data_IF_959701240708
#
_entry.id   IF_959701240708
#
_cell.length_a   1.000
_cell.length_b   1.000
_cell.length_c   1.000
_cell.angle_alpha   90.00
_cell.angle_beta   90.00
_cell.angle_gamma   90.00
#
_symmetry.space_group_name_H-M   'P 1'
#
loop_
_entity.id
_entity.type
_entity.pdbx_description
1 polymer ?
#
# COMPACT_ATOMS: atom_id res chain seq x y z
N UNK A 1 -42.35 -42.43 59.61
CA UNK A 1 -41.20 -41.99 59.90
C UNK A 1 -40.69 -42.02 58.28
N UNK A 2 -40.18 -40.83 57.94
CA UNK A 2 -39.07 -40.93 56.63
C UNK A 2 -37.48 -40.65 56.57
N UNK A 3 -36.83 -41.56 56.20
CA UNK A 3 -35.32 -41.11 56.40
C UNK A 3 -34.79 -39.99 55.65
N UNK A 4 -33.66 -39.67 56.51
CA UNK A 4 -33.20 -38.35 55.82
C UNK A 4 -32.03 -38.43 54.65
N UNK A 5 -32.07 -38.09 53.42
CA UNK A 5 -31.49 -38.42 51.93
C UNK A 5 -29.92 -37.29 52.68
N UNK A 6 -29.06 -37.83 52.02
CA UNK A 6 -27.61 -37.25 52.45
C UNK A 6 -27.44 -37.09 51.21
N UNK A 7 -27.26 -35.80 51.04
CA UNK A 7 -26.51 -34.70 50.16
C UNK A 7 -25.44 -34.82 49.65
N UNK A 8 -25.01 -35.68 49.80
CA UNK A 8 -22.99 -35.46 49.29
C UNK A 8 -22.73 -34.45 47.83
N UNK A 9 -22.69 -33.19 48.80
CA UNK A 9 -21.95 -32.07 47.30
C UNK A 9 -21.01 -32.70 47.35
N UNK A 10 -20.09 -33.27 46.01
CA UNK A 10 -18.96 -33.32 45.87
C UNK A 10 -18.38 -31.62 45.03
N UNK A 11 -17.02 -31.62 46.52
CA UNK A 11 -16.29 -30.00 46.29
C UNK A 11 -15.40 -30.82 44.85
N UNK A 12 -14.95 -29.35 44.34
CA UNK A 12 -14.18 -29.78 43.33
C UNK A 12 -12.66 -29.45 43.75
N UNK A 13 -12.34 -30.81 43.43
CA UNK A 13 -10.97 -31.37 43.42
C UNK A 13 -10.04 -30.49 42.76
N UNK A 14 -9.07 -29.52 43.48
CA UNK A 14 -8.19 -28.76 43.07
C UNK A 14 -7.31 -29.70 42.73
N UNK A 15 -6.83 -29.69 41.39
CA UNK A 15 -5.59 -29.86 40.50
C UNK A 15 -4.66 -29.09 40.53
N UNK A 16 -3.60 -29.89 41.38
CA UNK A 16 -2.30 -28.87 41.42
C UNK A 16 -1.91 -28.44 39.86
N UNK A 17 -1.88 -27.28 39.75
CA UNK A 17 -0.73 -26.19 38.97
C UNK A 17 0.80 -27.15 38.48
N UNK A 18 0.91 -27.55 37.68
CA UNK A 18 2.28 -28.10 36.75
C UNK A 18 3.53 -27.05 36.87
N UNK A 19 3.79 -26.41 37.99
CA UNK A 19 4.93 -25.22 37.50
C UNK A 19 6.09 -25.97 36.82
N UNK A 20 6.21 -25.51 35.52
CA UNK A 20 7.44 -26.18 34.89
C UNK A 20 8.90 -25.85 35.76
N UNK A 21 9.57 -26.53 35.79
CA UNK A 21 10.79 -26.23 36.23
C UNK A 21 11.76 -24.95 35.82
N UNK A 22 12.20 -23.93 36.28
CA UNK A 22 12.95 -22.95 35.71
C UNK A 22 14.03 -23.08 34.60
N UNK A 23 14.61 -24.72 35.33
CA UNK A 23 15.39 -25.71 34.32
C UNK A 23 14.94 -25.83 33.05
N UNK A 24 13.67 -26.05 32.50
CA UNK A 24 12.80 -26.67 31.22
C UNK A 24 12.76 -25.59 30.59
N UNK A 25 12.62 -24.42 31.35
CA UNK A 25 12.42 -22.74 30.74
C UNK A 25 13.74 -22.47 30.00
N UNK A 26 15.02 -22.16 30.74
CA UNK A 26 16.36 -21.97 30.33
C UNK A 26 16.88 -22.88 29.36
N UNK A 27 16.59 -24.44 29.56
CA UNK A 27 17.13 -25.34 28.59
C UNK A 27 16.47 -24.98 27.00
N UNK A 28 15.07 -24.67 26.77
CA UNK A 28 14.07 -24.43 25.84
C UNK A 28 14.43 -22.59 25.29
N UNK A 29 15.10 -21.45 25.99
CA UNK A 29 15.45 -20.62 25.96
C UNK A 29 16.77 -20.38 24.78
N UNK A 30 17.72 -21.44 25.57
CA UNK A 30 18.83 -21.91 24.62
C UNK A 30 18.70 -22.60 23.55
N UNK A 31 18.07 -23.75 23.85
CA UNK A 31 18.06 -24.32 21.71
C UNK A 31 17.05 -23.67 20.85
N UNK A 32 16.41 -22.15 21.76
CA UNK A 32 15.93 -21.27 20.57
C UNK A 32 16.69 -20.53 20.03
N UNK A 33 17.90 -19.92 20.91
CA UNK A 33 18.83 -19.24 20.62
C UNK A 33 19.90 -19.80 19.35
N UNK A 34 19.99 -21.04 19.39
CA UNK A 34 21.10 -22.03 19.10
C UNK A 34 20.72 -22.25 17.75
N UNK A 35 19.39 -22.43 17.72
CA UNK A 35 18.74 -22.43 16.43
C UNK A 35 18.60 -21.16 15.52
N UNK A 36 18.14 -20.33 16.44
CA UNK A 36 18.10 -19.42 15.60
C UNK A 36 19.73 -18.78 15.20
N UNK A 37 20.36 -19.07 15.99
CA UNK A 37 21.95 -18.78 15.54
C UNK A 37 21.98 -19.73 14.31
N UNK A 38 21.96 -20.81 14.33
CA UNK A 38 22.64 -21.88 13.12
C UNK A 38 21.71 -21.32 11.97
N UNK A 39 20.40 -20.72 11.94
CA UNK A 39 19.71 -21.29 10.66
C UNK A 39 19.98 -19.50 10.08
N UNK A 40 20.51 -18.35 11.36
CA UNK A 40 20.92 -17.47 10.73
C UNK A 40 22.42 -17.48 9.83
N UNK A 41 23.54 -18.06 10.29
CA UNK A 41 24.57 -18.51 9.91
C UNK A 41 24.51 -19.70 8.44
N UNK A 42 23.80 -20.32 8.82
CA UNK A 42 23.42 -21.12 7.51
C UNK A 42 23.00 -20.34 6.28
N UNK A 43 22.20 -19.30 7.01
CA UNK A 43 21.63 -17.87 5.35
C UNK A 43 22.40 -17.30 5.01
N UNK A 44 23.64 -17.01 6.07
CA UNK A 44 24.90 -16.07 5.60
C UNK A 44 26.13 -17.20 4.90
N UNK A 45 25.96 -18.07 5.46
CA UNK A 45 26.63 -19.01 4.23
C UNK A 45 25.96 -19.52 2.76
N UNK A 46 24.66 -19.28 2.48
CA UNK A 46 23.77 -18.88 1.15
C UNK A 46 24.38 -18.13 0.38
N UNK A 47 24.41 -17.06 0.84
CA UNK A 47 24.74 -16.11 0.29
C UNK A 47 25.98 -15.39 0.18
N UNK A 48 26.88 -16.04 0.87
CA UNK A 48 28.49 -16.15 0.55
C UNK A 48 28.57 -16.77 -0.63
N UNK A 49 27.71 -17.88 -1.11
CA UNK A 49 28.49 -19.02 -2.16
C UNK A 49 28.45 -18.32 -3.36
N UNK A 50 30.24 -17.94 -3.44
CA UNK A 50 30.63 -17.69 -5.17
C UNK A 50 30.08 -18.30 -6.10
N UNK A 51 29.42 -17.28 -7.33
CA UNK A 51 29.15 -18.31 -8.12
C UNK A 51 30.26 -18.86 -8.62
N UNK A 52 29.70 -19.98 -9.43
CA UNK A 52 30.58 -21.15 -9.75
C UNK A 52 31.71 -20.59 -11.26
N UNK A 53 32.68 -20.78 -11.36
CA UNK A 53 33.06 -19.87 -12.36
C UNK A 53 32.41 -20.78 -13.67
N UNK A 54 31.90 -20.84 -14.74
CA UNK A 54 31.55 -21.11 -15.85
C UNK A 54 33.03 -21.09 -16.42
N UNK A 55 33.33 -21.93 -16.92
CA UNK A 55 34.46 -22.38 -17.99
C UNK A 55 34.42 -21.76 -19.11
N UNK A 56 35.26 -20.46 -19.87
CA UNK A 56 35.43 -19.65 -20.37
C UNK A 56 35.45 -20.61 -21.38
N UNK A 57 34.67 -20.89 -22.93
CA UNK A 57 34.77 -21.05 -24.05
C UNK A 57 35.70 -20.09 -24.39
N UNK A 58 36.63 -19.84 -25.52
CA UNK A 58 37.37 -19.18 -26.66
C UNK A 58 36.54 -17.98 -27.47
N UNK A 59 36.12 -17.25 -26.95
CA UNK A 59 35.60 -16.33 -28.17
C UNK A 59 36.43 -15.55 -28.55
N UNK A 60 37.15 -15.26 -29.76
CA UNK A 60 37.69 -13.89 -30.42
C UNK A 60 36.81 -13.46 -31.04
N UNK A 61 35.61 -12.63 -30.29
CA UNK A 61 34.44 -12.02 -30.81
C UNK A 61 34.67 -10.89 -30.11
N UNK A 62 34.49 -9.41 -30.52
CA UNK A 62 34.96 -8.15 -29.87
C UNK A 62 33.86 -8.02 -29.06
N UNK A 63 33.75 -7.64 -28.13
CA UNK A 63 32.98 -7.66 -26.72
C UNK A 63 31.63 -6.50 -26.90
N UNK A 64 30.62 -6.40 -27.13
CA UNK A 64 29.90 -6.07 -27.52
C UNK A 64 29.70 -4.54 -26.84
N UNK A 65 29.68 -3.39 -27.51
CA UNK A 65 29.72 -2.42 -26.81
C UNK A 65 28.76 -2.38 -25.42
N UNK A 66 29.14 -1.65 -23.90
CA UNK A 66 28.55 -1.47 -23.11
C UNK A 66 27.36 -0.98 -23.24
N UNK A 67 25.77 -1.85 -23.08
CA UNK A 67 24.49 -0.97 -23.21
C UNK A 67 24.82 0.28 -22.44
N UNK A 68 24.29 0.74 -23.34
CA UNK A 68 23.87 3.02 -22.88
C UNK A 68 23.71 3.16 -21.54
N UNK A 69 24.47 3.74 -21.03
CA UNK A 69 23.84 4.25 -19.58
C UNK A 69 22.71 4.67 -19.32
N UNK A 70 21.76 4.47 -18.74
CA UNK A 70 20.44 5.11 -18.59
C UNK A 70 20.73 6.30 -18.70
N UNK A 71 19.91 7.41 -19.23
CA UNK A 71 20.04 8.77 -19.66
C UNK A 71 20.35 9.34 -18.27
N UNK A 72 21.34 9.99 -17.74
CA UNK A 72 21.00 10.71 -16.53
C UNK A 72 20.18 11.83 -16.79
N UNK A 73 19.60 11.60 -15.75
CA UNK A 73 17.86 12.23 -15.95
C UNK A 73 18.50 13.49 -15.66
N UNK A 74 18.32 14.43 -16.35
CA UNK A 74 18.72 16.03 -16.47
C UNK A 74 17.71 16.12 -15.76
N UNK A 75 17.18 17.00 -14.49
CA UNK A 75 16.78 17.58 -13.57
C UNK A 75 15.52 18.44 -14.42
N UNK A 76 15.11 18.02 -14.80
CA UNK A 76 13.64 18.73 -15.29
C UNK A 76 13.38 19.60 -14.59
N UNK A 77 13.12 20.88 -14.93
CA UNK A 77 12.56 21.85 -14.55
C UNK A 77 11.15 21.11 -13.97
N UNK A 78 10.60 21.86 -13.14
CA UNK A 78 9.09 21.43 -11.98
C UNK A 78 8.52 22.27 -13.07
N UNK A 79 7.62 21.26 -13.58
CA UNK A 79 6.13 21.82 -14.46
C UNK A 79 5.05 22.10 -13.68
N UNK A 80 5.24 22.08 -12.66
CA UNK A 80 4.04 22.61 -11.71
C UNK A 80 4.53 22.63 -9.87
N UNK A 81 5.74 23.71 -9.90
CA UNK A 81 6.26 24.11 -8.71
C UNK A 81 5.39 24.27 -7.48
N UNK A 82 5.69 24.12 -6.40
CA UNK A 82 4.59 23.72 -5.10
C UNK A 82 4.87 25.09 -4.45
N UNK A 83 5.98 25.54 -4.46
CA UNK A 83 5.63 27.30 -3.69
C UNK A 83 4.88 28.38 -4.48
N UNK A 84 4.78 27.76 -5.47
CA UNK A 84 4.06 28.77 -6.36
C UNK A 84 2.16 29.07 -5.94
N UNK A 85 2.26 27.80 -4.97
CA UNK A 85 0.67 27.81 -4.09
C UNK A 85 0.95 28.34 -2.83
N UNK A 86 1.62 28.01 -2.02
CA UNK A 86 2.15 28.07 -0.16
C UNK A 86 3.40 28.47 -0.71
N UNK A 87 4.55 28.68 0.80
CA UNK A 87 5.81 28.34 0.94
C UNK A 87 5.41 27.14 1.76
N UNK A 88 6.30 26.66 1.65
CA UNK A 88 6.77 25.53 2.82
C UNK A 88 6.31 26.07 4.32
N UNK A 89 6.37 25.03 5.29
CA UNK A 89 6.21 25.64 6.50
C UNK A 89 7.69 25.39 7.10
N UNK A 90 8.83 26.46 7.37
CA UNK A 90 9.64 26.79 8.05
C UNK A 90 10.24 25.71 9.21
N UNK A 91 9.26 25.11 9.74
CA UNK A 91 9.52 24.53 11.54
C UNK A 91 8.96 22.94 11.07
N UNK A 92 9.57 22.34 9.52
CA UNK A 92 8.91 21.16 9.44
C UNK A 92 10.00 20.20 10.07
N UNK A 93 9.81 19.03 10.77
CA UNK A 93 10.73 18.25 11.02
C UNK A 93 11.65 17.41 10.41
N UNK A 94 12.66 16.73 10.48
CA UNK A 94 13.36 16.05 9.36
C UNK A 94 12.05 14.65 8.92
N UNK A 95 11.88 14.28 7.95
CA UNK A 95 10.98 12.96 7.32
C UNK A 95 11.00 11.58 8.42
N UNK A 96 12.18 11.42 9.12
CA UNK A 96 11.74 10.09 10.20
C UNK A 96 11.05 10.27 11.40
N UNK A 97 10.96 11.98 11.65
CA UNK A 97 10.49 12.50 13.06
C UNK A 97 9.33 13.16 12.59
N UNK A 98 8.92 13.19 11.64
CA UNK A 98 7.31 13.89 10.80
C UNK A 98 6.17 13.47 11.28
N UNK A 99 5.89 12.19 11.63
CA UNK A 99 5.14 11.10 11.37
C UNK A 99 3.89 12.20 12.60
N UNK A 100 4.16 12.47 13.98
CA UNK A 100 3.24 13.74 14.59
C UNK A 100 2.90 14.31 13.86
N UNK A 101 4.04 15.23 13.39
CA UNK A 101 3.21 16.45 12.39
C UNK A 101 2.77 16.50 11.51
N UNK A 102 2.11 15.62 10.90
CA UNK A 102 1.85 15.05 9.84
C UNK A 102 0.55 14.51 9.84
N UNK A 103 0.34 13.39 11.00
CA UNK A 103 -0.66 13.14 11.42
C UNK A 103 -1.80 14.31 11.89
N UNK A 104 -1.16 15.27 13.22
CA UNK A 104 -1.77 16.79 13.38
C UNK A 104 -2.49 17.52 11.97
N UNK A 105 -1.60 17.59 10.99
CA UNK A 105 -2.38 18.00 9.81
C UNK A 105 -3.74 17.20 9.23
N UNK A 106 -3.43 15.40 9.26
CA UNK A 106 -4.33 15.08 9.14
C UNK A 106 -5.46 15.06 9.51
N UNK A 107 -5.78 14.95 11.17
CA UNK A 107 -6.56 15.36 12.32
C UNK A 107 -7.40 16.73 11.81
N UNK A 108 -6.50 17.65 11.21
CA UNK A 108 -7.43 18.84 11.34
C UNK A 108 -8.23 18.55 10.08
N UNK A 109 -7.53 18.07 9.06
CA UNK A 109 -8.17 17.72 7.47
C UNK A 109 -9.44 16.54 7.43
N UNK A 110 -9.37 15.65 8.18
CA UNK A 110 -9.95 14.52 8.60
C UNK A 110 -10.85 14.08 9.43
N UNK A 111 -10.84 14.72 10.81
CA UNK A 111 -10.79 14.90 11.60
C UNK A 111 -10.25 13.24 12.71
N UNK A 112 -9.94 13.54 14.10
CA UNK A 112 -9.24 12.17 15.16
C UNK A 112 -9.76 10.97 15.07
N UNK A 113 -10.91 10.84 14.70
CA UNK A 113 -11.65 9.73 14.72
C UNK A 113 -11.19 8.82 12.84
N UNK A 114 -11.39 9.00 12.31
CA UNK A 114 -11.07 9.18 10.50
C UNK A 114 -9.77 8.93 11.13
N UNK A 115 -9.05 9.53 10.84
CA UNK A 115 -7.16 9.27 11.03
C UNK A 115 -7.18 8.02 11.88
N UNK A 116 -7.97 7.63 12.67
CA UNK A 116 -7.63 6.72 13.54
C UNK A 116 -7.87 5.67 12.99
N UNK A 117 -9.15 5.56 12.13
CA UNK A 117 -10.02 4.40 12.09
C UNK A 117 -9.45 4.09 10.32
N UNK A 118 -9.11 4.61 9.90
CA UNK A 118 -8.74 4.52 8.39
C UNK A 118 -6.94 4.64 7.96
N UNK A 119 -5.85 4.98 8.62
CA UNK A 119 -4.98 5.38 8.39
C UNK A 119 -3.89 4.63 9.37
N UNK A 120 -2.82 4.33 8.46
CA UNK A 120 -1.54 3.98 9.21
C UNK A 120 -0.85 5.30 10.23
N UNK A 121 -0.42 4.93 11.32
CA UNK A 121 0.29 6.19 11.84
C UNK A 121 1.48 6.41 11.52
N UNK A 122 1.94 5.80 11.34
CA UNK A 122 3.81 4.99 11.19
C UNK A 122 4.09 5.16 9.77
N UNK A 123 5.00 5.98 9.38
CA UNK A 123 5.68 6.31 7.93
C UNK A 123 4.81 6.65 7.11
N UNK A 124 3.75 7.95 7.06
CA UNK A 124 2.59 8.37 6.48
C UNK A 124 3.12 9.01 4.86
N UNK A 125 4.58 9.55 5.29
CA UNK A 125 4.66 10.34 3.72
C UNK A 125 4.97 9.49 3.11
N UNK A 126 6.19 8.60 3.51
CA UNK A 126 7.18 7.76 3.03
C UNK A 126 6.03 6.96 1.94
N UNK A 127 4.97 5.94 2.93
CA UNK A 127 3.75 4.97 2.09
C UNK A 127 2.94 5.76 1.31
N UNK A 128 2.44 6.98 1.83
CA UNK A 128 1.87 8.23 0.65
C UNK A 128 2.44 7.88 -0.96
N UNK A 129 4.20 8.34 -0.39
CA UNK A 129 4.89 8.50 -1.80
C UNK A 129 4.77 7.14 -2.50
N UNK A 130 5.42 6.57 -1.94
CA UNK A 130 5.59 4.68 -2.30
C UNK A 130 4.12 4.40 -3.46
N UNK A 131 3.20 5.09 -2.22
CA UNK A 131 1.43 4.23 -3.24
C UNK A 131 1.14 5.21 -4.00
N UNK A 132 1.39 6.11 -4.47
CA UNK A 132 1.16 7.02 -5.73
C UNK A 132 2.02 6.64 -6.55
N UNK A 133 3.78 6.01 -6.56
CA UNK A 133 4.32 5.84 -7.75
C UNK A 133 3.47 4.46 -8.13
N UNK A 134 3.82 4.07 -7.28
CA UNK A 134 2.92 2.18 -7.55
C UNK A 134 1.47 1.82 -8.07
N UNK A 135 0.55 3.08 -7.74
CA UNK A 135 -0.70 2.79 -8.50
C UNK A 135 -1.06 3.26 -10.22
N UNK A 136 0.49 3.55 -10.65
CA UNK A 136 0.85 3.78 -12.42
C UNK A 136 1.10 2.28 -12.91
N UNK A 137 2.07 1.61 -11.59
CA UNK A 137 1.98 0.19 -12.04
C UNK A 137 1.00 -0.95 -11.94
N UNK A 138 1.73 -2.48 -12.32
CA UNK A 138 0.80 -3.51 -12.34
C UNK A 138 0.47 -3.78 -10.81
N UNK A 139 1.58 -3.33 -9.95
CA UNK A 139 1.27 -4.04 -8.57
C UNK A 139 1.31 -3.01 -7.91
N UNK A 140 0.61 -2.17 -6.98
CA UNK A 140 0.67 -1.71 -6.15
C UNK A 140 0.58 -2.61 -4.42
N UNK A 141 1.87 -3.26 -3.76
CA UNK A 141 1.30 -3.75 -2.56
C UNK A 141 0.67 -2.94 -1.31
N UNK A 142 -0.10 -3.34 -0.78
CA UNK A 142 -1.05 -2.84 0.10
C UNK A 142 -0.51 -2.76 1.51
N UNK A 143 0.79 -3.45 1.75
CA UNK A 143 1.79 -3.18 2.71
C UNK A 143 2.55 -1.65 2.56
N UNK A 144 2.28 -1.11 1.46
CA UNK A 144 2.56 -0.05 1.34
C UNK A 144 1.70 1.21 1.70
N UNK A 145 1.16 0.44 1.68
CA UNK A 145 0.10 1.96 1.73
C UNK A 145 -0.65 2.71 2.92
N UNK A 146 -1.08 4.26 2.87
CA UNK A 146 -0.79 4.86 4.06
C UNK A 146 -2.41 4.57 4.66
N UNK A 147 -3.37 4.01 3.91
CA UNK A 147 -4.68 3.41 4.74
C UNK A 147 -4.34 2.10 4.49
N UNK A 148 -5.48 1.93 5.81
CA UNK A 148 -5.99 0.70 6.40
C UNK A 148 -6.92 -0.10 5.42
N UNK A 149 -6.71 -1.32 5.00
CA UNK A 149 -6.91 -2.54 3.84
C UNK A 149 -8.77 -1.91 4.33
N UNK A 150 -10.11 -1.85 3.37
CA UNK A 150 -11.07 -2.34 3.39
C UNK A 150 -11.62 -3.32 4.13
N UNK A 151 -12.89 -3.18 5.30
CA UNK A 151 -13.29 -4.04 6.04
C UNK A 151 -13.70 -5.27 4.84
N UNK A 152 -14.43 -6.58 5.08
CA UNK A 152 -14.86 -7.60 4.65
C UNK A 152 -14.37 -8.49 3.26
N UNK A 153 -15.12 -9.24 3.04
CA UNK A 153 -13.93 -10.08 2.04
C UNK A 153 -14.15 -9.26 0.71
N UNK A 154 -13.43 -9.59 -0.20
CA UNK A 154 -13.97 -9.43 -2.13
C UNK A 154 -14.91 -10.71 -1.99
N UNK A 155 -16.42 -10.15 -2.93
CA UNK A 155 -17.58 -11.11 -3.39
C UNK A 155 -17.61 -10.96 -4.07
N UNK A 156 -17.86 -12.12 -5.00
CA UNK A 156 -18.44 -12.95 -6.00
C UNK A 156 -19.60 -12.95 -6.27
N UNK A 157 -20.63 -13.28 -7.36
CA UNK A 157 -21.59 -13.91 -7.77
C UNK A 157 -21.22 -15.27 -8.57
N UNK A 158 -21.73 -16.25 -8.74
CA UNK A 158 -21.37 -17.61 -9.75
C UNK A 158 -21.36 -18.61 -8.82
N UNK A 159 -20.87 -20.03 -10.00
CA UNK A 159 -20.29 -20.48 -9.31
C UNK A 159 -18.80 -20.85 -9.17
N UNK A 160 -18.10 -21.21 -7.97
CA UNK A 160 -16.69 -21.48 -8.01
C UNK A 160 -16.07 -22.63 -8.96
N UNK A 161 -15.19 -22.09 -9.61
CA UNK A 161 -14.28 -22.99 -10.53
C UNK A 161 -14.75 -22.73 -11.83
N UNK A 162 -15.71 -21.63 -11.90
CA UNK A 162 -16.15 -20.93 -13.40
C UNK A 162 -15.67 -19.24 -13.10
N UNK A 163 -16.09 -18.45 -14.08
CA UNK A 163 -15.94 -17.20 -14.43
C UNK A 163 -17.26 -16.30 -13.47
N UNK A 164 -16.66 -15.88 -12.83
CA UNK A 164 -17.52 -15.04 -11.63
C UNK A 164 -18.00 -13.84 -12.05
N UNK A 165 -18.83 -12.97 -11.27
CA UNK A 165 -19.30 -11.39 -11.50
C UNK A 165 -18.71 -10.80 -10.13
N UNK A 166 -17.84 -10.00 -10.16
CA UNK A 166 -17.84 -9.17 -8.89
C UNK A 166 -19.58 -8.99 -8.39
N UNK A 167 -19.42 -9.34 -7.42
CA UNK A 167 -21.36 -9.02 -7.07
C UNK A 167 -21.68 -7.74 -6.08
N UNK A 168 -22.65 -7.16 -6.27
CA UNK A 168 -22.72 -5.59 -6.63
C UNK A 168 -22.82 -5.15 -5.29
N UNK A 169 -23.14 -5.58 -4.06
CA UNK A 169 -22.83 -5.49 -2.53
C UNK A 169 -21.51 -5.23 -2.47
N UNK A 170 -20.13 -5.35 -3.82
CA UNK A 170 -18.58 -5.61 -2.77
C UNK A 170 -18.33 -3.89 -3.26
N UNK A 171 -19.07 -3.03 -3.74
CA UNK A 171 -18.86 -1.75 -4.16
C UNK A 171 -19.17 -1.07 -2.62
N UNK A 172 -20.22 -1.76 -1.51
CA UNK A 172 -20.50 -1.21 -0.30
C UNK A 172 -18.89 -0.99 0.90
N UNK A 173 -17.85 -1.90 0.61
CA UNK A 173 -16.58 -1.95 0.79
C UNK A 173 -15.96 -1.01 1.03
N UNK A 174 -16.40 0.08 0.00
CA UNK A 174 -15.27 1.41 -0.64
C UNK A 174 -15.72 2.68 0.26
N UNK A 175 -17.21 2.76 0.34
CA UNK A 175 -17.97 3.35 0.89
C UNK A 175 -17.58 4.65 1.62
N UNK A 176 -16.76 4.09 3.31
CA UNK A 176 -16.61 5.03 4.15
C UNK A 176 -15.29 5.54 3.27
N UNK A 177 -14.26 4.84 3.18
CA UNK A 177 -13.10 5.59 2.15
C UNK A 177 -13.43 6.57 1.05
N UNK A 178 -14.87 6.12 0.39
CA UNK A 178 -15.24 7.39 -0.73
C UNK A 178 -15.34 8.45 -0.13
N UNK A 179 -16.97 8.11 0.94
CA UNK A 179 -17.44 9.43 1.82
C UNK A 179 -15.79 10.31 2.44
N UNK A 180 -15.02 9.63 2.90
CA UNK A 180 -14.00 10.84 3.76
C UNK A 180 -13.20 11.51 2.41
N UNK A 181 -13.14 10.73 1.38
CA UNK A 181 -12.30 11.32 0.21
C UNK A 181 -13.36 12.67 -0.52
N UNK A 182 -14.68 12.25 -0.47
CA UNK A 182 -15.50 13.42 -0.51
C UNK A 182 -15.58 14.61 -0.02
N UNK A 183 -15.53 14.12 1.36
CA UNK A 183 -15.25 15.41 2.70
C UNK A 183 -14.54 16.09 2.64
N UNK A 184 -13.59 15.81 1.86
CA UNK A 184 -12.23 16.86 1.94
C UNK A 184 -12.45 18.01 1.28
N UNK A 185 -12.29 19.40 1.51
CA UNK A 185 -12.04 20.67 0.47
C UNK A 185 -10.88 20.37 -0.23
N UNK A 186 -10.75 20.06 -1.47
CA UNK A 186 -9.76 20.21 -2.02
C UNK A 186 -8.71 21.36 -2.40
N UNK A 187 -9.15 22.82 -2.06
CA UNK A 187 -8.33 23.95 -1.72
C UNK A 187 -7.34 23.42 -0.25
N UNK A 188 -8.11 22.72 0.39
CA UNK A 188 -7.77 22.68 2.43
C UNK A 188 -6.59 21.49 1.78
N UNK A 189 -6.71 20.61 1.39
CA UNK A 189 -6.29 19.53 0.86
C UNK A 189 -4.99 19.77 0.41
N UNK A 190 -4.83 21.17 -0.55
CA UNK A 190 -3.99 21.54 -1.38
C UNK A 190 -2.74 22.36 -0.54
N UNK A 191 -3.59 22.93 0.39
CA UNK A 191 -2.76 23.96 1.06
C UNK A 191 -1.98 23.36 2.42
N UNK A 192 -2.65 21.97 2.89
CA UNK A 192 -1.58 20.68 3.93
C UNK A 192 -1.08 20.18 2.98
N UNK A 193 -1.08 19.97 1.50
CA UNK A 193 0.36 19.13 0.97
C UNK A 193 1.56 20.37 0.93
N UNK A 194 0.97 21.94 0.32
CA UNK A 194 1.93 22.72 -0.11
C UNK A 194 2.58 22.94 1.08
N UNK A 195 2.56 23.26 2.25
CA UNK A 195 3.06 23.24 3.90
C UNK A 195 3.76 22.08 4.16
N UNK A 196 3.15 20.84 3.68
CA UNK A 196 4.20 19.64 3.76
C UNK A 196 4.80 18.85 2.89
N UNK A 197 4.96 19.63 1.70
CA UNK A 197 5.71 19.29 0.47
C UNK A 197 7.09 19.19 0.74
N UNK A 198 7.84 19.47 1.40
CA UNK A 198 9.30 18.53 1.51
C UNK A 198 9.93 17.55 1.73
N UNK A 199 8.64 17.31 2.30
CA UNK A 199 9.16 16.16 3.27
C UNK A 199 8.31 14.89 2.48
N UNK A 200 7.53 15.02 1.21
CA UNK A 200 7.03 14.35 -0.03
C UNK A 200 8.38 14.28 -0.70
N UNK A 201 8.50 15.56 -1.20
CA UNK A 201 9.68 15.21 -2.30
C UNK A 201 10.78 14.97 -1.86
N UNK A 202 11.52 15.13 -0.25
CA UNK A 202 12.43 14.30 0.03
C UNK A 202 12.19 12.56 0.07
N UNK A 203 10.98 12.04 0.39
CA UNK A 203 10.69 10.91 0.60
C UNK A 203 10.66 10.09 -0.72
N UNK A 204 10.08 11.18 -1.77
CA UNK A 204 10.44 10.58 -3.10
C UNK A 204 12.10 10.44 -4.08
N UNK A 205 12.71 11.30 -3.70
CA UNK A 205 14.22 11.16 -3.70
C UNK A 205 14.67 10.02 -3.06
N UNK A 206 14.24 9.98 -1.61
CA UNK A 206 14.39 8.68 -0.79
C UNK A 206 14.07 7.42 -1.81
N UNK A 207 13.07 7.68 -2.64
CA UNK A 207 12.09 6.24 -2.91
C UNK A 207 13.00 5.85 -4.14
N UNK A 208 14.47 6.95 -4.66
CA UNK A 208 14.95 6.37 -6.17
C UNK A 208 15.03 7.39 -7.14
N UNK A 209 14.03 8.48 -6.98
CA UNK A 209 14.22 9.62 -8.09
C UNK A 209 14.94 10.40 -7.48
N UNK A 210 16.23 10.97 -7.27
CA UNK A 210 16.67 12.40 -7.12
C UNK A 210 16.96 12.76 -8.11
N UNK A 211 16.31 14.36 -7.99
CA UNK A 211 16.26 15.31 -8.96
C UNK A 211 14.94 15.41 -10.18
N UNK A 212 14.18 14.22 -8.94
CA UNK A 212 12.59 14.64 -9.81
C UNK A 212 11.70 15.11 -8.73
N UNK A 213 10.65 15.94 -9.42
CA UNK A 213 9.66 16.30 -8.87
C UNK A 213 8.97 16.03 -8.68
N UNK A 214 8.47 15.40 -6.87
CA UNK A 214 6.99 14.59 -6.96
C UNK A 214 5.93 14.63 -7.26
N UNK A 215 5.41 16.27 -7.30
CA UNK A 215 4.10 17.03 -7.58
C UNK A 215 3.53 16.86 -9.25
N UNK A 216 4.93 16.64 -9.99
CA UNK A 216 4.64 16.49 -11.23
C UNK A 216 4.39 14.70 -11.28
N UNK A 217 4.92 13.82 -10.53
CA UNK A 217 4.83 12.72 -10.47
C UNK A 217 3.03 12.55 -9.96
N UNK A 218 2.93 13.12 -8.95
CA UNK A 218 1.23 13.36 -8.56
C UNK A 218 0.42 13.14 -9.58
N UNK A 219 0.61 14.82 -10.35
CA UNK A 219 -0.46 15.39 -11.27
C UNK A 219 -0.38 14.04 -12.54
N UNK A 220 0.68 13.25 -12.69
CA UNK A 220 0.83 12.79 -13.81
C UNK A 220 -0.12 11.37 -13.48
N UNK A 221 0.10 10.59 -12.17
CA UNK A 221 -0.63 9.59 -11.77
C UNK A 221 -1.99 9.70 -11.62
N UNK A 222 -2.44 10.84 -11.14
CA UNK A 222 -4.08 11.43 -11.27
C UNK A 222 -4.34 11.50 -12.69
N UNK A 223 -4.21 11.56 -13.61
CA UNK A 223 -4.38 12.12 -14.73
C UNK A 223 -4.49 10.81 -15.94
N UNK A 224 -3.48 9.46 -14.92
CA UNK A 224 -3.61 8.04 -15.54
C UNK A 224 -5.08 7.66 -15.06
N UNK A 225 -5.31 7.53 -13.40
CA UNK A 225 -6.30 7.16 -12.42
C UNK A 225 -7.55 7.71 -13.56
N UNK A 226 -7.64 8.72 -13.89
CA UNK A 226 -8.59 9.80 -14.38
C UNK A 226 -9.25 8.93 -15.51
N UNK A 227 -8.15 8.57 -16.44
CA UNK A 227 -8.59 7.14 -17.46
C UNK A 227 -9.34 5.82 -17.24
N UNK A 228 -9.41 5.51 -15.74
CA UNK A 228 -9.97 4.30 -15.95
C UNK A 228 -11.00 4.26 -16.82
N UNK A 229 -11.26 3.01 -16.81
CA UNK A 229 -12.92 2.54 -17.67
C UNK A 229 -13.78 2.37 -17.09
N UNK A 230 -14.91 2.83 -17.09
CA UNK A 230 -16.41 2.73 -16.83
C UNK A 230 -16.94 1.04 -16.93
N UNK A 231 -16.50 0.11 -16.88
CA UNK A 231 -17.75 -1.29 -16.91
C UNK A 231 -19.02 -0.34 -17.38
N UNK A 232 -19.99 -1.02 -18.35
CA UNK A 232 -20.69 -0.62 -18.26
C UNK A 232 -22.04 -1.93 -17.64
N UNK A 233 -21.74 -3.17 -17.45
CA UNK A 233 -22.16 -4.12 -17.33
C UNK A 233 -21.68 -4.79 -15.98
N UNK A 234 -22.13 -5.69 -15.93
CA UNK A 234 -21.52 -6.96 -14.64
C UNK A 234 -19.64 -7.23 -15.09
N UNK A 235 -18.61 -7.11 -13.91
CA UNK A 235 -17.27 -7.02 -14.44
C UNK A 235 -16.68 -8.78 -13.92
N UNK A 236 -16.63 -9.29 -14.73
CA UNK A 236 -15.99 -10.64 -14.85
C UNK A 236 -15.07 -11.00 -14.10
N UNK A 237 -14.43 -11.88 -13.44
CA UNK A 237 -13.33 -12.16 -12.53
C UNK A 237 -13.40 -13.78 -12.40
N UNK A 238 -12.04 -14.25 -12.49
CA UNK A 238 -11.47 -15.59 -12.22
C UNK A 238 -10.64 -15.54 -11.08
N UNK A 239 -10.81 -16.53 -10.43
CA UNK A 239 -9.70 -17.29 -9.32
C UNK A 239 -8.57 -17.83 -10.01
N UNK A 240 -7.37 -17.48 -9.59
CA UNK A 240 -6.29 -17.63 -9.78
C UNK A 240 -5.79 -19.20 -9.01
N UNK A 241 -5.82 -20.30 -9.82
CA UNK A 241 -5.58 -21.03 -9.58
C UNK A 241 -3.79 -21.27 -8.88
N UNK A 242 -3.73 -21.28 -7.69
CA UNK A 242 -2.43 -21.86 -7.41
C UNK A 242 -1.90 -23.08 -7.00
N UNK A 243 -1.27 -23.71 -7.91
CA UNK A 243 -0.58 -24.77 -8.12
C UNK A 243 0.30 -24.83 -6.71
N UNK A 244 0.00 -26.08 -5.63
CA UNK A 244 0.77 -26.49 -4.41
C UNK A 244 0.22 -27.24 -3.43
N UNK A 245 0.76 -27.90 -3.18
CA UNK A 245 0.38 -29.17 -2.11
C UNK A 245 -0.60 -28.06 -0.93
N UNK A 246 -0.34 -26.89 -0.66
CA UNK A 246 -0.94 -26.50 0.68
C UNK A 246 -2.09 -25.32 -0.13
N UNK A 247 -3.06 -25.60 0.50
CA UNK A 247 -4.34 -24.92 -0.46
C UNK A 247 -4.41 -23.53 0.27
N UNK A 248 -4.94 -22.83 -0.55
CA UNK A 248 -4.55 -21.39 -0.38
C UNK A 248 -6.16 -20.66 1.02
N UNK A 249 -5.35 -20.59 2.31
CA UNK A 249 -6.31 -19.74 3.39
C UNK A 249 -7.15 -18.80 3.30
N UNK A 250 -6.51 -18.03 1.78
CA UNK A 250 -7.30 -16.58 1.51
C UNK A 250 -7.04 -16.35 -0.35
N UNK A 251 -8.43 -17.36 -0.49
CA UNK A 251 -8.62 -17.63 -1.98
C UNK A 251 -9.32 -15.72 -2.69
N UNK A 252 -9.98 -15.36 -1.32
CA UNK A 252 -10.54 -14.10 -2.33
C UNK A 252 -9.27 -12.67 -2.18
N UNK A 253 -8.50 -13.37 -2.42
CA UNK A 253 -7.00 -12.02 -2.51
C UNK A 253 -6.52 -12.36 -4.19
N UNK A 254 -7.31 -13.42 -4.38
CA UNK A 254 -6.33 -13.86 -5.73
C UNK A 254 -7.52 -13.86 -7.07
N UNK A 255 -8.39 -12.90 -7.20
CA UNK A 255 -8.81 -13.05 -8.57
C UNK A 255 -8.62 -11.73 -9.14
N UNK A 256 -8.47 -12.45 -10.66
CA UNK A 256 -8.45 -11.49 -11.62
C UNK A 256 -9.39 -11.13 -12.81
N UNK A 257 -9.36 -10.06 -13.20
CA UNK A 257 -11.01 -10.07 -14.73
C UNK A 257 -10.68 -10.79 -15.62
N UNK A 258 -11.50 -11.11 -15.73
CA UNK A 258 -11.77 -12.07 -17.01
C UNK A 258 -11.27 -11.83 -18.16
N UNK A 259 -11.63 -10.41 -18.53
CA UNK A 259 -10.94 -10.11 -19.67
C UNK A 259 -9.78 -9.05 -19.83
N UNK A 260 -8.92 -9.60 -20.63
CA UNK A 260 -7.49 -9.35 -20.73
C UNK A 260 -7.63 -7.66 -20.39
N UNK A 261 -8.13 -6.86 -21.53
CA UNK A 261 -7.82 -4.98 -21.18
C UNK A 261 -8.11 -5.08 -20.02
N UNK A 262 -9.45 -5.47 -19.39
CA UNK A 262 -9.09 -4.83 -17.49
C UNK A 262 -8.48 -5.08 -17.02
N UNK A 263 -7.83 -6.89 -17.32
CA UNK A 263 -6.30 -7.05 -16.15
C UNK A 263 -4.74 -6.58 -16.70
N UNK A 264 -5.32 -5.87 -18.01
CA UNK A 264 -3.50 -5.34 -18.05
C UNK A 264 -3.81 -3.76 -17.66
N UNK A 265 -4.88 -3.45 -17.31
CA UNK A 265 -4.88 -2.06 -16.60
C UNK A 265 -4.24 -1.85 -15.36
N UNK A 266 -3.34 -0.74 -14.90
CA UNK A 266 -2.50 -0.70 -13.74
C UNK A 266 -3.32 -0.85 -12.58
N UNK A 267 -2.81 -0.88 -11.86
CA UNK A 267 -3.08 -1.40 -9.96
C UNK A 267 -4.37 -0.17 -9.62
N UNK A 268 -4.04 1.04 -9.80
CA UNK A 268 -4.78 2.14 -9.49
C UNK A 268 -6.39 1.94 -10.48
N UNK A 269 -5.80 1.33 -12.11
CA UNK A 269 -7.29 1.59 -12.74
C UNK A 269 -8.11 0.64 -12.41
N UNK A 270 -7.22 -1.03 -11.55
CA UNK A 270 -8.08 -1.94 -11.35
C UNK A 270 -8.33 -1.48 -10.00
N UNK A 271 -8.23 -1.12 -9.01
CA UNK A 271 -8.89 -0.65 -7.69
C UNK A 271 -10.02 0.49 -8.24
N UNK A 272 -10.13 1.22 -9.33
CA UNK A 272 -11.08 2.34 -9.47
C UNK A 272 -12.09 1.42 -10.22
N UNK A 273 -11.98 0.31 -11.21
CA UNK A 273 -12.84 -0.70 -11.30
C UNK A 273 -13.64 -1.38 -10.46
N UNK A 274 -12.84 -2.22 -9.51
CA UNK A 274 -13.32 -2.97 -8.33
C UNK A 274 -13.92 -2.48 -7.35
N UNK A 275 -14.27 -0.75 -6.94
CA UNK A 275 -14.97 -0.11 -6.09
C UNK A 275 -16.22 0.30 -7.17
N UNK A 276 -16.52 -0.40 -8.30
CA UNK A 276 -17.71 -0.21 -8.91
C UNK A 276 -18.36 1.42 -9.22
N UNK A 277 -18.79 1.33 -10.04
CA UNK A 277 -19.03 2.64 -11.07
C UNK A 277 -19.68 3.77 -10.44
N UNK A 278 -20.01 3.80 -9.46
CA UNK A 278 -20.60 4.81 -8.43
C UNK A 278 -19.33 5.47 -7.79
N UNK A 279 -18.72 4.56 -6.86
CA UNK A 279 -17.35 5.20 -6.11
C UNK A 279 -16.63 5.17 -6.94
N UNK A 280 -16.48 4.82 -8.16
CA UNK A 280 -14.96 5.56 -8.96
C UNK A 280 -15.71 6.93 -9.46
N UNK A 281 -16.81 7.33 -10.23
CA UNK A 281 -17.32 7.84 -10.16
C UNK A 281 -16.90 9.57 -9.32
N UNK A 282 -17.10 8.83 -7.87
CA UNK A 282 -16.80 10.13 -6.55
C UNK A 282 -15.70 10.25 -6.88
N UNK A 283 -14.51 9.17 -6.38
CA UNK A 283 -13.17 9.42 -6.74
C UNK A 283 -12.61 9.97 -7.71
N UNK A 284 -12.91 9.96 -9.14
CA UNK A 284 -12.69 10.95 -9.86
C UNK A 284 -12.87 12.39 -9.96
N UNK A 285 -14.34 12.45 -8.86
CA UNK A 285 -14.63 14.11 -8.95
C UNK A 285 -13.73 14.46 -7.65
N UNK A 286 -13.43 14.02 -6.95
CA UNK A 286 -11.94 14.29 -5.96
C UNK A 286 -10.97 14.33 -6.40
N UNK A 287 -10.50 13.65 -7.37
CA UNK A 287 -9.49 13.33 -8.15
C UNK A 287 -9.38 14.56 -9.06
N UNK A 288 -10.28 15.08 -9.99
CA UNK A 288 -10.14 16.43 -10.21
C UNK A 288 -10.12 17.49 -10.10
N UNK A 289 -10.79 17.78 -8.58
CA UNK A 289 -10.39 18.71 -7.46
C UNK A 289 -9.58 19.06 -7.03
N UNK A 290 -8.45 18.14 -6.53
CA UNK A 290 -7.21 17.97 -6.24
C UNK A 290 -6.25 18.21 -7.19
N UNK A 291 -6.07 17.97 -8.57
CA UNK A 291 -5.70 18.31 -9.75
C UNK A 291 -5.28 19.27 -9.94
N UNK A 292 -6.83 20.43 -10.08
CA UNK A 292 -7.31 21.55 -10.65
C UNK A 292 -5.99 22.61 -9.49
N UNK A 293 -6.24 22.29 -8.02
CA UNK A 293 -5.51 23.05 -7.09
C UNK A 293 -3.96 22.57 -7.40
N UNK A 294 -3.42 21.40 -7.58
CA UNK A 294 -2.22 21.03 -7.12
C UNK A 294 -1.57 21.54 -8.94
N UNK A 295 -2.21 21.56 -9.34
CA UNK A 295 -1.74 21.76 -11.48
C UNK A 295 -1.13 23.21 -11.42
N UNK A 296 -0.21 23.55 -11.17
CA UNK A 296 0.51 25.44 -10.37
C UNK A 296 1.16 25.88 -11.95
N UNK A 297 1.49 24.91 -12.50
CA UNK A 297 2.21 25.40 -14.14
C UNK A 297 2.18 26.26 -14.70
N UNK A 298 0.69 26.66 -14.72
CA UNK A 298 0.81 28.14 -15.25
C UNK A 298 0.14 29.25 -14.25
N UNK A 299 0.38 28.89 -12.96
CA UNK A 299 0.52 30.15 -12.00
C UNK A 299 1.95 30.62 -11.58
N UNK A 300 2.18 29.35 -11.94
CA UNK A 300 4.13 29.82 -11.67
C UNK A 300 4.42 30.48 -13.21
N UNK A 301 4.00 30.27 -14.38
CA UNK A 301 4.70 31.56 -15.65
C UNK A 301 3.92 32.22 -15.46
N UNK A 302 2.92 32.88 -14.76
CA UNK A 302 2.66 34.06 -14.63
C UNK A 302 2.99 35.10 -13.19
N UNK A 303 4.09 34.48 -12.56
CA UNK A 303 4.66 35.23 -11.46
C UNK A 303 6.21 35.21 -12.12
N UNK A 304 6.74 34.89 -12.97
CA UNK A 304 7.69 35.11 -13.68
C UNK A 304 7.79 36.48 -14.53
N UNK A 305 8.43 37.47 -13.68
CA UNK A 305 8.26 39.18 -14.44
C UNK A 305 8.75 38.91 -16.01
#
# INVERSE_FOLDING_TARGET
>A
MPEPDSDTRDAPEFRPRREMPIGAIVAFVLVLLGTTYLGWRWYQQQMLAEPVPVAAAPNDAPAPPPPPAPPSAASAEPQNPMDALAPPDAALPKLPDSDARVTKALIELFGGKNVAAYMHPDGIVRRFVTTVDNLAREQAPPSAWPVLPTGQRFITDGQQGQVQTIAANNAARYNAIVLLAESVDPAKAAAVYAKLYPLFQQAYEELGYPGRYFNDRLIAVIDHLLQAPEPKGPVEVRLVEVKGDVPSTRPWVRYEYADPKLESLSSGQKIMVRMGPENERKVKTSLRGLRQQIATGDVAKKKQP
#
